data_IF_238833481108
#
_entry.id   IF_238833481108
#
_cell.length_a   1.000
_cell.length_b   1.000
_cell.length_c   1.000
_cell.angle_alpha   90.00
_cell.angle_beta   90.00
_cell.angle_gamma   90.00
#
_symmetry.space_group_name_H-M   'P 1'
#
loop_
_entity.id
_entity.type
_entity.pdbx_description
1 polymer ?
#
# COMPACT_ATOMS: atom_id res chain seq x y z
N UNK A 1 -52.66 -38.45 -22.93
CA UNK A 1 -52.01 -37.13 -22.91
C UNK A 1 -51.11 -37.12 -21.70
N UNK A 2 -49.97 -37.51 -22.02
CA UNK A 2 -48.89 -37.76 -20.68
C UNK A 2 -48.09 -35.84 -20.34
N UNK A 3 -48.85 -35.65 -19.41
CA UNK A 3 -48.48 -34.72 -18.42
C UNK A 3 -46.70 -34.95 -18.23
N UNK A 4 -46.13 -34.10 -19.44
CA UNK A 4 -44.41 -34.42 -18.89
C UNK A 4 -44.44 -33.55 -17.53
N UNK A 5 -43.95 -33.81 -16.83
CA UNK A 5 -43.34 -33.06 -15.24
C UNK A 5 -41.47 -32.77 -15.56
N UNK A 6 -41.74 -31.37 -15.34
CA UNK A 6 -40.76 -31.08 -15.96
C UNK A 6 -39.86 -30.72 -14.03
N UNK A 7 -39.21 -31.67 -14.21
CA UNK A 7 -38.07 -31.95 -12.93
C UNK A 7 -37.62 -30.84 -12.62
N UNK A 8 -37.57 -29.53 -12.17
CA UNK A 8 -37.29 -28.28 -11.64
C UNK A 8 -36.17 -29.17 -10.50
N UNK A 9 -35.13 -29.32 -10.62
CA UNK A 9 -34.03 -29.25 -9.60
C UNK A 9 -33.66 -28.09 -8.91
N UNK A 10 -34.38 -28.25 -7.62
CA UNK A 10 -34.05 -26.60 -6.94
C UNK A 10 -32.60 -26.69 -6.06
N UNK A 11 -31.91 -26.14 -6.89
CA UNK A 11 -30.21 -25.61 -6.57
C UNK A 11 -30.79 -24.63 -5.40
N UNK A 12 -29.76 -24.63 -4.46
CA UNK A 12 -29.77 -24.37 -3.25
C UNK A 12 -29.11 -23.17 -3.44
N UNK A 13 -29.73 -21.86 -3.47
CA UNK A 13 -29.66 -20.46 -3.54
C UNK A 13 -28.58 -20.52 -2.59
N UNK A 14 -27.45 -19.72 -3.24
CA UNK A 14 -26.09 -19.16 -2.63
C UNK A 14 -25.96 -17.56 -3.07
N UNK A 15 -26.18 -16.88 -2.22
CA UNK A 15 -25.81 -15.34 -2.46
C UNK A 15 -23.96 -15.02 -1.96
N UNK A 16 -23.78 -13.90 -3.06
CA UNK A 16 -22.23 -13.80 -2.78
C UNK A 16 -22.33 -12.76 -1.88
N UNK A 17 -21.14 -12.97 -0.92
CA UNK A 17 -20.64 -11.80 0.01
C UNK A 17 -21.26 -10.47 -0.36
N UNK A 18 -21.62 -9.83 0.60
CA UNK A 18 -22.04 -8.06 0.29
C UNK A 18 -20.49 -7.25 0.14
N UNK A 19 -20.75 -6.62 -0.60
CA UNK A 19 -19.82 -5.57 -1.37
C UNK A 19 -19.92 -4.37 -1.65
N UNK A 20 -19.51 -3.53 -0.22
CA UNK A 20 -19.65 -2.55 -0.03
C UNK A 20 -18.65 -1.35 -0.91
N UNK A 21 -18.02 -2.16 -1.51
CA UNK A 21 -17.26 -1.02 -3.14
C UNK A 21 -18.10 -1.28 -4.16
N UNK A 22 -19.31 -1.85 -4.50
CA UNK A 22 -19.84 -1.67 -5.81
C UNK A 22 -21.27 -2.74 -5.08
N UNK A 23 -22.31 -2.01 -4.14
CA UNK A 23 -23.60 -2.45 -4.29
C UNK A 23 -24.43 -2.69 -5.22
N UNK A 24 -24.42 -1.88 -6.26
CA UNK A 24 -25.94 -2.13 -7.33
C UNK A 24 -24.87 -2.87 -7.95
N UNK A 25 -23.96 -3.47 -8.49
CA UNK A 25 -23.15 -4.76 -9.04
C UNK A 25 -23.68 -5.90 -8.21
N UNK A 26 -23.95 -5.93 -7.11
CA UNK A 26 -23.62 -7.01 -5.89
C UNK A 26 -25.28 -7.45 -6.13
N UNK A 27 -26.31 -6.45 -6.14
CA UNK A 27 -27.50 -6.91 -6.27
C UNK A 27 -28.00 -6.93 -7.47
N UNK A 28 -27.52 -6.59 -8.65
CA UNK A 28 -27.80 -6.99 -9.71
C UNK A 28 -27.29 -8.48 -9.83
N UNK A 29 -25.91 -9.03 -9.06
CA UNK A 29 -25.96 -10.17 -9.07
C UNK A 29 -26.47 -11.44 -8.67
N UNK A 30 -27.59 -10.42 -6.87
CA UNK A 30 -28.55 -11.35 -6.66
C UNK A 30 -29.72 -11.75 -7.44
N UNK A 31 -30.04 -10.51 -7.90
CA UNK A 31 -31.15 -10.89 -8.65
C UNK A 31 -31.25 -11.73 -9.90
N UNK A 32 -29.90 -12.01 -10.40
CA UNK A 32 -29.82 -13.22 -11.21
C UNK A 32 -29.69 -14.57 -10.61
N UNK A 33 -29.35 -14.79 -9.44
CA UNK A 33 -29.67 -15.80 -8.59
C UNK A 33 -30.79 -15.89 -7.93
N UNK A 34 -31.08 -15.52 -7.65
CA UNK A 34 -32.98 -15.71 -7.58
C UNK A 34 -33.63 -15.68 -8.48
N UNK A 35 -33.21 -15.11 -10.09
CA UNK A 35 -34.03 -15.83 -11.01
C UNK A 35 -33.63 -17.05 -11.59
N UNK A 36 -32.36 -17.37 -11.52
CA UNK A 36 -32.16 -18.67 -11.40
C UNK A 36 -32.33 -19.73 -10.77
N UNK A 37 -33.03 -19.52 -9.56
CA UNK A 37 -33.01 -20.25 -8.59
C UNK A 37 -34.76 -20.02 -9.05
N UNK A 38 -35.58 -19.52 -9.63
CA UNK A 38 -36.51 -19.68 -10.13
C UNK A 38 -37.35 -18.59 -8.19
N UNK A 39 -36.48 -17.75 -7.94
CA UNK A 39 -37.13 -17.36 -6.58
C UNK A 39 -37.66 -15.90 -7.38
N UNK A 40 -38.97 -15.65 -7.43
CA UNK A 40 -39.66 -14.68 -7.60
C UNK A 40 -40.44 -13.61 -6.28
N UNK A 41 -40.97 -14.57 -5.34
CA UNK A 41 -41.43 -13.88 -4.01
C UNK A 41 -40.80 -12.65 -3.63
N UNK A 42 -41.50 -11.61 -3.85
CA UNK A 42 -40.83 -10.85 -2.90
C UNK A 42 -40.34 -10.59 -1.38
N UNK A 43 -40.93 -11.49 -0.71
CA UNK A 43 -40.42 -11.80 0.64
C UNK A 43 -39.60 -12.89 0.70
N UNK A 44 -39.29 -13.93 -0.24
CA UNK A 44 -37.91 -14.54 0.05
C UNK A 44 -36.99 -14.09 -0.72
N UNK A 45 -36.98 -12.90 -1.19
CA UNK A 45 -35.94 -12.21 -2.01
C UNK A 45 -35.42 -11.32 -0.72
N UNK A 46 -36.25 -10.83 -0.28
CA UNK A 46 -36.41 -9.89 1.00
C UNK A 46 -35.10 -10.37 2.20
N UNK A 47 -36.02 -12.26 2.50
CA UNK A 47 -35.46 -12.71 3.52
C UNK A 47 -33.72 -13.23 3.56
N UNK A 48 -33.75 -13.68 1.79
CA UNK A 48 -32.33 -14.01 1.32
C UNK A 48 -31.43 -12.49 1.56
N UNK A 49 -31.74 -11.58 1.10
CA UNK A 49 -30.73 -10.71 1.38
C UNK A 49 -30.41 -10.33 2.87
N UNK A 50 -31.27 -9.99 3.79
CA UNK A 50 -31.22 -9.72 5.21
C UNK A 50 -30.49 -11.10 5.45
N UNK A 51 -30.64 -12.39 5.45
CA UNK A 51 -29.85 -13.20 5.98
C UNK A 51 -28.49 -13.23 5.39
N UNK A 52 -28.01 -12.75 4.45
CA UNK A 52 -26.49 -12.69 3.83
C UNK A 52 -25.96 -11.08 4.27
N UNK A 53 -26.21 -10.59 4.92
CA UNK A 53 -25.74 -9.15 5.46
C UNK A 53 -25.29 -9.36 6.60
N UNK A 54 -23.66 -8.59 6.64
CA UNK A 54 -22.84 -8.42 8.03
C UNK A 54 -23.90 -7.79 9.31
N UNK A 55 -24.04 -7.80 10.31
CA UNK A 55 -24.19 -7.33 11.54
C UNK A 55 -23.82 -5.41 11.31
N UNK A 56 -22.83 -5.10 10.88
CA UNK A 56 -22.44 -3.59 10.69
C UNK A 56 -23.80 -3.25 9.50
N UNK A 57 -23.26 -3.91 8.27
CA UNK A 57 -24.57 -3.37 7.56
C UNK A 57 -25.73 -3.47 7.48
N UNK A 58 -26.24 -4.47 8.42
CA UNK A 58 -27.99 -4.76 8.86
C UNK A 58 -28.37 -3.44 10.31
N UNK A 59 -26.96 -2.94 10.66
CA UNK A 59 -26.93 -1.67 11.49
C UNK A 59 -27.79 -0.54 11.06
N UNK A 60 -27.26 -0.34 9.42
CA UNK A 60 -27.91 0.94 8.87
C UNK A 60 -28.94 0.80 8.03
N UNK A 61 -29.80 -0.44 8.24
CA UNK A 61 -30.89 -0.89 7.47
C UNK A 61 -31.95 -1.46 8.81
N UNK A 62 -31.52 -0.86 9.80
CA UNK A 62 -32.14 -1.40 11.17
C UNK A 62 -33.66 -1.26 11.20
N UNK A 63 -34.42 -0.38 10.71
CA UNK A 63 -35.46 0.49 10.85
C UNK A 63 -36.82 -0.47 9.21
N UNK A 64 -35.85 -0.93 8.60
CA UNK A 64 -36.54 -1.57 7.29
C UNK A 64 -36.45 -3.13 7.52
N UNK A 65 -35.54 -3.88 8.73
CA UNK A 65 -35.48 -4.93 8.65
C UNK A 65 -36.56 -5.40 10.45
N UNK A 66 -36.47 -3.89 11.27
CA UNK A 66 -37.78 -4.43 12.46
C UNK A 66 -38.78 -3.85 12.29
N UNK A 67 -39.24 -3.23 11.58
CA UNK A 67 -40.60 -2.19 10.55
C UNK A 67 -40.54 -2.51 9.11
N UNK A 68 -40.72 -4.00 8.37
CA UNK A 68 -40.89 -4.17 7.12
C UNK A 68 -41.84 -3.64 6.37
N UNK A 69 -41.77 -3.01 5.23
CA UNK A 69 -42.62 -2.24 4.79
C UNK A 69 -43.93 -3.55 4.16
N UNK A 70 -45.30 -3.44 3.71
CA UNK A 70 -46.48 -4.19 3.62
C UNK A 70 -45.94 -4.31 2.24
N UNK A 71 -45.55 -3.86 1.36
CA UNK A 71 -45.22 -4.16 -0.14
C UNK A 71 -43.77 -3.51 -0.46
N UNK A 72 -42.90 -4.87 -1.65
CA UNK A 72 -42.00 -3.74 -2.47
C UNK A 72 -40.67 -4.47 -1.44
N UNK A 73 -40.39 -4.86 -0.50
CA UNK A 73 -39.29 -5.04 0.64
C UNK A 73 -38.26 -5.29 0.04
N UNK A 74 -37.91 -6.41 -0.82
CA UNK A 74 -36.91 -6.32 -1.53
C UNK A 74 -36.50 -4.86 -2.10
N UNK A 75 -37.27 -4.32 -2.82
CA UNK A 75 -36.95 -3.39 -3.41
C UNK A 75 -36.17 -1.90 -2.66
N UNK A 76 -37.03 -2.22 -1.05
CA UNK A 76 -37.09 -0.93 -0.59
C UNK A 76 -35.95 -0.92 0.28
N UNK A 77 -35.15 -2.21 0.39
CA UNK A 77 -33.78 -2.80 1.17
C UNK A 77 -32.91 -2.38 -0.22
N UNK A 78 -33.27 -2.78 -1.26
CA UNK A 78 -32.01 -2.76 -2.37
C UNK A 78 -32.24 -1.46 -2.95
N UNK A 79 -33.08 -0.46 -2.28
CA UNK A 79 -32.90 0.94 -2.69
C UNK A 79 -32.00 1.96 -1.49
N UNK A 80 -31.78 1.12 -0.30
CA UNK A 80 -31.54 2.00 0.90
C UNK A 80 -29.99 1.45 1.00
N UNK A 81 -29.67 0.03 0.33
CA UNK A 81 -28.64 -0.51 0.45
C UNK A 81 -27.78 0.56 -0.54
N UNK A 82 -28.37 0.68 -1.70
CA UNK A 82 -28.01 1.64 -3.16
C UNK A 82 -27.45 2.86 -2.55
N UNK A 83 -28.12 3.42 -1.91
CA UNK A 83 -28.01 5.02 -1.26
C UNK A 83 -27.37 5.21 -0.13
N UNK A 84 -27.13 4.18 0.62
CA UNK A 84 -26.47 4.32 1.67
C UNK A 84 -25.04 4.10 1.35
N UNK A 85 -24.44 2.97 0.67
CA UNK A 85 -22.76 2.62 0.49
C UNK A 85 -22.94 2.83 -1.10
N UNK A 86 -23.75 3.86 -2.44
CA UNK A 86 -23.07 4.11 -3.25
C UNK A 86 -22.34 5.29 -2.92
N UNK A 87 -20.90 5.74 -3.48
CA UNK A 87 -20.35 6.95 -3.69
C UNK A 87 -20.94 8.01 -3.93
N UNK A 88 -21.50 8.89 -3.33
CA UNK A 88 -21.82 10.37 -4.00
C UNK A 88 -21.28 10.18 -5.16
N UNK A 89 -22.55 11.32 -6.21
CA UNK A 89 -22.19 11.60 -7.29
C UNK A 89 -20.95 12.58 -7.17
N UNK A 90 -20.96 13.34 -6.51
CA UNK A 90 -19.05 14.22 -5.93
C UNK A 90 -18.08 14.08 -6.11
N UNK A 91 -18.17 12.20 -5.23
CA UNK A 91 -16.80 11.87 -4.44
C UNK A 91 -16.85 10.54 -5.86
N UNK A 92 -17.54 10.20 -6.77
CA UNK A 92 -17.59 9.37 -8.45
C UNK A 92 -16.43 10.61 -9.15
N UNK A 93 -17.13 11.50 -9.25
CA UNK A 93 -16.80 12.93 -10.20
C UNK A 93 -15.02 12.96 -9.28
N UNK A 94 -15.03 13.48 -8.63
CA UNK A 94 -13.57 13.53 -7.58
C UNK A 94 -12.88 12.50 -8.22
N UNK A 95 -13.09 11.15 -7.87
CA UNK A 95 -12.03 9.88 -8.06
C UNK A 95 -11.82 9.53 -9.38
N UNK A 96 -12.61 10.33 -10.04
CA UNK A 96 -12.75 10.53 -11.64
C UNK A 96 -11.79 11.08 -12.36
N UNK A 97 -11.31 12.58 -11.54
CA UNK A 97 -10.76 13.89 -11.79
C UNK A 97 -9.47 13.58 -11.25
N UNK A 98 -9.44 13.06 -9.86
CA UNK A 98 -8.31 12.68 -9.10
C UNK A 98 -7.43 11.90 -8.63
N UNK A 99 -8.28 10.49 -9.22
CA UNK A 99 -7.86 9.44 -8.11
C UNK A 99 -7.08 8.13 -9.23
N UNK A 100 -7.62 8.19 -10.23
CA UNK A 100 -7.76 7.49 -11.55
C UNK A 100 -6.19 7.42 -12.22
N UNK A 101 -5.33 6.91 -12.13
CA UNK A 101 -4.27 7.06 -12.96
C UNK A 101 -3.76 5.91 -14.09
N UNK A 102 -3.14 5.96 -14.89
CA UNK A 102 -2.88 4.99 -15.77
C UNK A 102 -2.32 3.92 -15.00
N UNK A 103 -1.01 4.15 -14.51
CA UNK A 103 0.10 3.53 -13.57
C UNK A 103 0.24 2.21 -14.88
N UNK A 104 0.75 1.07 -14.60
CA UNK A 104 0.56 -0.53 -15.53
C UNK A 104 -0.54 -0.79 -15.92
N UNK A 105 -1.92 -0.63 -15.59
CA UNK A 105 -2.76 -0.98 -15.97
C UNK A 105 -3.01 -0.51 -17.60
N UNK A 106 -3.45 -1.64 -19.05
CA UNK A 106 -4.21 -1.62 -19.85
C UNK A 106 -4.89 0.04 -20.04
N UNK A 107 -4.48 0.93 -21.10
CA UNK A 107 -5.52 1.87 -21.58
C UNK A 107 -6.71 1.52 -21.38
N UNK A 108 -7.63 1.12 -21.82
CA UNK A 108 -8.88 0.17 -22.42
C UNK A 108 -9.29 -0.19 -20.50
N UNK A 109 -8.64 -0.77 -19.80
CA UNK A 109 -8.99 -1.47 -18.12
C UNK A 109 -9.50 0.22 -17.84
N UNK A 110 -8.40 1.30 -18.08
CA UNK A 110 -9.25 2.70 -17.26
C UNK A 110 -9.70 3.72 -17.89
N UNK A 111 -10.20 3.45 -18.85
CA UNK A 111 -11.60 3.60 -19.80
C UNK A 111 -12.90 2.92 -19.27
N UNK A 112 -12.46 1.53 -19.20
CA UNK A 112 -13.32 0.93 -18.56
C UNK A 112 -14.06 1.64 -17.19
N UNK A 113 -13.19 1.63 -16.16
CA UNK A 113 -13.15 1.89 -14.84
C UNK A 113 -13.82 3.54 -15.04
N UNK A 114 -13.56 4.29 -16.18
CA UNK A 114 -14.04 5.53 -15.66
C UNK A 114 -15.52 5.41 -16.48
N UNK A 115 -15.93 4.96 -17.25
CA UNK A 115 -17.51 4.80 -17.61
C UNK A 115 -18.01 4.13 -16.58
N UNK A 116 -17.82 3.02 -15.67
CA UNK A 116 -18.04 2.76 -14.79
C UNK A 116 -18.15 3.60 -13.95
N UNK A 117 -17.40 4.92 -13.36
CA UNK A 117 -17.69 6.08 -12.12
C UNK A 117 -18.68 6.77 -12.75
N UNK A 118 -18.60 7.22 -14.13
CA UNK A 118 -19.49 8.23 -14.67
C UNK A 118 -21.26 7.30 -14.98
N UNK A 119 -21.27 6.59 -14.74
CA UNK A 119 -22.21 5.85 -15.02
C UNK A 119 -22.87 6.22 -15.92
N UNK A 120 -22.42 6.52 -17.23
CA UNK A 120 -23.02 7.01 -18.68
C UNK A 120 -24.12 8.53 -18.09
N UNK A 121 -23.68 9.60 -17.42
CA UNK A 121 -23.93 11.17 -17.34
C UNK A 121 -22.90 12.04 -17.74
N UNK A 122 -21.27 11.65 -17.96
CA UNK A 122 -20.28 12.27 -19.04
C UNK A 122 -20.56 12.03 -20.21
N UNK A 123 -20.35 13.13 -21.33
CA UNK A 123 -20.14 13.08 -22.32
C UNK A 123 -19.15 12.09 -22.93
N UNK A 124 -18.90 11.56 -23.90
CA UNK A 124 -17.88 11.02 -24.87
C UNK A 124 -16.51 11.57 -24.64
N UNK A 125 -17.21 12.72 -25.39
CA UNK A 125 -16.22 13.72 -25.62
C UNK A 125 -15.28 14.35 -24.53
N UNK A 126 -15.92 14.35 -23.50
CA UNK A 126 -15.27 14.40 -22.10
C UNK A 126 -14.79 13.73 -21.85
N UNK A 127 -15.26 12.57 -21.80
CA UNK A 127 -14.56 11.31 -21.21
C UNK A 127 -13.21 11.12 -21.92
N UNK A 128 -13.40 11.04 -22.97
CA UNK A 128 -12.10 10.90 -24.07
C UNK A 128 -10.99 11.50 -23.53
N UNK A 129 -11.34 13.29 -23.54
CA UNK A 129 -10.27 14.48 -23.04
C UNK A 129 -9.74 14.07 -22.03
N UNK A 130 -10.35 13.48 -21.07
CA UNK A 130 -9.79 13.41 -19.60
C UNK A 130 -9.14 12.31 -19.69
N UNK A 131 -9.19 11.17 -19.97
CA UNK A 131 -8.99 9.63 -20.32
C UNK A 131 -7.20 9.85 -21.04
N UNK A 132 -7.29 10.64 -21.98
CA UNK A 132 -6.70 10.87 -23.20
C UNK A 132 -5.12 11.93 -22.38
N UNK A 133 -5.52 12.96 -21.42
CA UNK A 133 -4.46 13.12 -20.73
C UNK A 133 -4.04 12.91 -19.34
N UNK A 134 -4.77 11.18 -19.14
CA UNK A 134 -3.99 10.72 -18.54
C UNK A 134 -2.98 9.43 -18.93
N UNK A 135 -3.14 9.84 -20.82
CA UNK A 135 -1.97 8.62 -21.64
C UNK A 135 -0.60 9.38 -21.41
N UNK A 136 0.45 8.38 -21.50
CA UNK A 136 1.60 8.88 -21.99
C UNK A 136 1.83 9.39 -23.42
N UNK A 137 2.28 10.61 -23.37
CA UNK A 137 2.72 11.60 -24.89
C UNK A 137 2.72 10.57 -25.81
N UNK A 138 3.44 9.81 -26.10
CA UNK A 138 3.18 8.58 -27.18
C UNK A 138 2.13 8.46 -27.50
N UNK A 139 1.58 7.88 -26.21
CA UNK A 139 -0.32 7.36 -26.69
C UNK A 139 -1.09 8.20 -27.00
N UNK A 140 -0.94 9.53 -26.56
CA UNK A 140 -1.78 10.91 -27.09
C UNK A 140 -1.44 11.18 -28.65
N UNK A 141 -0.06 11.31 -29.31
CA UNK A 141 -0.01 11.65 -30.59
C UNK A 141 -0.84 10.68 -31.31
N UNK A 142 -1.03 9.05 -31.00
CA UNK A 142 -1.27 8.21 -32.29
C UNK A 142 -2.26 8.28 -31.96
N UNK A 143 -3.02 8.34 -30.99
CA UNK A 143 -5.21 9.03 -30.99
C UNK A 143 -5.33 10.05 -31.06
N UNK A 144 -4.25 11.58 -31.36
CA UNK A 144 -5.34 12.30 -31.67
C UNK A 144 -5.14 12.35 -32.97
N UNK A 145 -4.83 11.22 -34.12
CA UNK A 145 -4.92 11.44 -34.71
C UNK A 145 -5.66 10.97 -35.87
N UNK A 146 -6.88 10.11 -34.63
CA UNK A 146 -7.54 8.97 -34.98
C UNK A 146 -9.08 9.73 -34.94
N UNK A 147 -10.23 9.76 -35.63
CA UNK A 147 -11.31 10.14 -35.45
C UNK A 147 -12.08 9.22 -35.38
N UNK A 148 -11.42 8.07 -34.80
CA UNK A 148 -12.98 6.72 -34.45
C UNK A 148 -13.18 7.00 -32.93
N UNK A 149 -14.26 5.83 -32.73
CA UNK A 149 -15.36 5.90 -31.47
C UNK A 149 -14.27 5.87 -29.80
N UNK A 150 -14.52 6.39 -28.78
CA UNK A 150 -13.47 6.07 -27.75
C UNK A 150 -13.53 4.63 -27.41
N UNK A 151 -14.17 3.89 -27.65
CA UNK A 151 -13.89 2.36 -27.72
C UNK A 151 -13.04 1.48 -28.42
N UNK A 152 -12.93 2.13 -29.82
CA UNK A 152 -12.06 1.90 -30.61
C UNK A 152 -10.74 2.30 -30.27
N UNK A 153 -10.87 3.43 -30.03
CA UNK A 153 -9.26 4.34 -29.70
C UNK A 153 -8.98 3.41 -28.03
N UNK A 154 -9.25 2.95 -27.12
CA UNK A 154 -8.89 2.24 -26.29
C UNK A 154 -8.57 0.64 -26.86
N UNK A 155 -8.85 0.49 -27.91
CA UNK A 155 -8.29 -1.18 -28.16
C UNK A 155 -6.84 -1.00 -28.90
N UNK A 156 -6.41 0.59 -29.65
CA UNK A 156 -5.28 1.28 -30.76
C UNK A 156 -4.49 1.46 -29.00
N UNK A 157 -4.94 2.49 -28.32
CA UNK A 157 -4.11 2.39 -27.45
C UNK A 157 -3.42 1.44 -26.76
N UNK A 158 -4.16 0.13 -26.43
CA UNK A 158 -3.46 -0.91 -25.86
C UNK A 158 -2.42 -1.56 -26.83
N UNK A 159 -2.57 -1.61 -28.04
CA UNK A 159 -1.95 -2.25 -29.17
C UNK A 159 -0.33 -1.02 -29.13
N UNK A 160 -0.85 -0.05 -29.24
CA UNK A 160 0.25 1.04 -29.14
C UNK A 160 1.20 1.01 -27.84
N UNK A 161 0.63 0.14 -26.64
CA UNK A 161 1.09 0.09 -25.22
C UNK A 161 1.72 -1.37 -25.45
N UNK A 162 1.70 -2.17 -26.28
CA UNK A 162 2.26 -3.29 -26.10
C UNK A 162 3.28 -3.21 -27.10
N UNK A 163 3.57 -2.53 -28.52
CA UNK A 163 4.56 -2.39 -29.22
C UNK A 163 5.41 -2.00 -28.25
N UNK A 164 5.58 -0.61 -27.35
CA UNK A 164 6.49 0.09 -26.36
C UNK A 164 6.98 -0.92 -25.64
N UNK A 165 5.85 -1.95 -24.46
CA UNK A 165 6.48 -2.84 -23.63
C UNK A 165 7.12 -3.52 -24.33
N UNK A 166 7.40 -4.37 -25.62
CA UNK A 166 8.07 -5.15 -26.12
C UNK A 166 8.69 -4.90 -26.72
N UNK A 167 9.09 -2.96 -27.12
CA UNK A 167 10.15 -2.34 -27.94
C UNK A 167 11.30 -1.81 -26.68
N UNK A 168 12.00 -2.41 -25.96
CA UNK A 168 12.48 -2.05 -24.73
C UNK A 168 14.03 -2.33 -25.89
N UNK A 169 14.44 -2.51 -27.20
CA UNK A 169 15.10 -2.91 -27.90
C UNK A 169 14.92 -2.09 -28.69
N UNK A 170 14.67 -0.71 -29.17
CA UNK A 170 15.07 0.11 -30.09
C UNK A 170 16.42 0.07 -30.57
N UNK A 171 16.99 -0.57 -30.84
CA UNK A 171 18.71 -0.99 -31.55
C UNK A 171 18.22 0.38 -32.80
N UNK A 172 19.25 1.34 -32.27
CA UNK A 172 19.65 2.60 -32.97
C UNK A 172 20.11 1.78 -34.77
N UNK A 173 19.62 1.80 -35.52
CA UNK A 173 19.39 1.69 -36.83
C UNK A 173 21.22 2.64 -37.51
N UNK A 174 22.39 2.05 -37.04
CA UNK A 174 23.28 2.48 -37.87
C UNK A 174 23.03 3.02 -39.01
N UNK A 175 22.51 4.39 -39.51
CA UNK A 175 22.98 5.12 -40.70
C UNK A 175 24.22 5.18 -40.87
N UNK A 176 24.98 4.75 -41.39
CA UNK A 176 26.21 4.82 -42.24
C UNK A 176 26.96 6.30 -42.69
N UNK A 177 27.65 6.91 -41.69
CA UNK A 177 27.97 8.12 -41.31
C UNK A 177 29.11 8.21 -42.64
N UNK A 178 29.15 9.27 -43.18
CA UNK A 178 30.07 10.37 -44.17
C UNK A 178 31.06 11.03 -42.65
N UNK A 179 32.17 11.02 -43.27
CA UNK A 179 32.97 11.95 -42.40
C UNK A 179 32.79 13.23 -42.30
N UNK A 180 32.52 13.91 -40.93
CA UNK A 180 33.32 14.85 -40.34
C UNK A 180 32.57 15.91 -39.68
N UNK A 181 32.84 15.96 -38.04
CA UNK A 181 32.43 16.93 -37.47
C UNK A 181 31.66 17.92 -37.19
N UNK A 182 31.68 17.77 -35.51
CA UNK A 182 30.94 19.56 -35.27
C UNK A 182 29.47 18.75 -35.00
N UNK A 183 28.64 18.23 -33.73
CA UNK A 183 29.11 18.42 -32.31
C UNK A 183 28.15 19.18 -31.87
N UNK A 184 26.69 19.49 -31.55
CA UNK A 184 25.87 19.48 -30.29
C UNK A 184 24.52 19.04 -30.12
N UNK A 185 24.62 17.70 -29.35
CA UNK A 185 23.37 16.89 -29.39
C UNK A 185 23.50 16.66 -28.10
N UNK A 186 22.37 17.38 -26.94
CA UNK A 186 22.08 16.62 -25.34
C UNK A 186 22.28 15.26 -24.92
N UNK A 187 23.26 15.42 -24.86
CA UNK A 187 23.88 14.19 -23.80
C UNK A 187 22.73 13.55 -22.73
N UNK A 188 21.43 12.75 -22.69
CA UNK A 188 20.70 11.76 -22.28
C UNK A 188 21.86 11.09 -21.57
N UNK A 189 21.97 10.89 -20.40
CA UNK A 189 22.83 10.36 -19.61
C UNK A 189 22.41 8.66 -20.23
N UNK A 190 22.97 8.01 -21.30
CA UNK A 190 22.54 6.85 -21.26
C UNK A 190 22.31 5.40 -19.75
N UNK A 191 21.69 4.64 -19.53
CA UNK A 191 21.39 3.98 -18.64
C UNK A 191 22.75 3.42 -17.99
N UNK A 192 23.89 2.81 -18.97
CA UNK A 192 24.93 2.71 -18.58
C UNK A 192 25.96 3.92 -17.46
N UNK A 193 25.63 5.33 -17.68
CA UNK A 193 26.09 6.36 -17.25
C UNK A 193 25.37 6.07 -15.77
N UNK A 194 23.88 5.98 -15.55
CA UNK A 194 22.95 6.16 -14.48
C UNK A 194 23.69 4.86 -13.78
N UNK A 195 24.19 3.50 -14.15
CA UNK A 195 23.82 2.47 -13.45
C UNK A 195 25.67 2.54 -13.18
N UNK A 196 26.89 3.52 -13.73
CA UNK A 196 27.88 4.27 -13.08
C UNK A 196 27.61 4.76 -12.09
N UNK A 197 27.18 5.47 -11.93
CA UNK A 197 26.62 6.72 -11.14
C UNK A 197 25.60 6.03 -9.98
N UNK A 198 25.28 5.09 -9.76
CA UNK A 198 24.39 4.37 -8.88
C UNK A 198 25.31 3.63 -8.01
N UNK A 199 25.76 2.67 -9.05
CA UNK A 199 27.60 1.99 -8.57
C UNK A 199 28.40 2.91 -7.44
N UNK A 200 29.23 3.56 -8.42
CA UNK A 200 30.12 4.75 -7.90
C UNK A 200 28.88 5.16 -6.08
N UNK A 201 28.16 5.78 -6.36
CA UNK A 201 26.69 6.54 -5.10
C UNK A 201 27.03 5.40 -4.34
N UNK A 202 26.96 3.99 -4.50
CA UNK A 202 27.02 3.08 -3.42
C UNK A 202 28.12 2.92 -2.65
N UNK A 203 28.56 2.72 -3.64
CA UNK A 203 30.55 2.76 -2.77
C UNK A 203 30.77 4.31 -2.15
N UNK A 204 30.64 5.00 -2.31
CA UNK A 204 30.50 6.07 -1.53
C UNK A 204 29.70 6.11 -0.17
N UNK A 205 28.77 5.43 -0.09
CA UNK A 205 27.80 5.03 0.87
C UNK A 205 28.26 4.20 1.61
N UNK A 206 29.02 3.15 0.82
CA UNK A 206 29.64 2.19 1.82
C UNK A 206 30.63 2.57 2.40
N UNK A 207 31.46 3.57 1.77
CA UNK A 207 32.22 4.25 2.73
C UNK A 207 32.24 5.22 3.76
N UNK A 208 31.14 6.13 3.67
CA UNK A 208 30.41 6.91 4.85
C UNK A 208 30.10 5.94 5.98
N UNK A 209 29.56 4.64 5.44
CA UNK A 209 29.02 3.64 6.86
C UNK A 209 30.20 3.21 7.51
N UNK A 210 31.30 2.95 6.51
CA UNK A 210 32.74 2.60 7.56
C UNK A 210 33.38 3.59 8.30
N UNK A 211 33.27 4.57 8.08
CA UNK A 211 33.88 6.05 8.14
C UNK A 211 32.94 6.27 10.08
N UNK A 212 31.94 6.02 9.75
CA UNK A 212 30.99 6.49 10.33
C UNK A 212 30.83 5.21 11.83
N UNK A 213 30.99 3.88 11.51
CA UNK A 213 31.23 2.92 12.36
C UNK A 213 32.43 2.90 13.42
N UNK A 214 33.68 3.65 12.37
CA UNK A 214 35.02 3.66 13.28
C UNK A 214 34.99 4.57 14.55
N UNK A 215 34.23 5.87 13.89
CA UNK A 215 34.17 6.78 14.61
C UNK A 215 33.51 6.32 15.62
N UNK A 216 32.38 5.63 15.89
CA UNK A 216 31.41 5.21 17.09
C UNK A 216 32.38 4.08 17.71
N UNK A 217 33.29 3.25 17.27
CA UNK A 217 34.30 2.51 18.33
C UNK A 217 35.58 2.96 18.40
N UNK A 218 35.64 4.49 17.93
CA UNK A 218 36.56 5.27 18.71
C UNK A 218 36.60 5.85 19.61
N UNK A 219 35.10 5.97 19.78
CA UNK A 219 35.04 6.92 21.41
C UNK A 219 34.33 5.87 21.98
N UNK A 220 34.02 4.57 21.73
CA UNK A 220 34.05 3.58 23.33
C UNK A 220 35.02 2.98 23.65
N UNK A 221 36.46 3.02 23.31
CA UNK A 221 37.72 2.60 23.86
C UNK A 221 38.32 3.65 24.18
N UNK A 222 37.74 4.99 24.06
CA UNK A 222 38.74 6.37 25.15
C UNK A 222 38.11 5.77 26.14
N UNK A 223 37.14 5.42 26.95
CA UNK A 223 36.45 5.79 28.51
C UNK A 223 37.40 4.12 29.35
N UNK A 224 38.31 3.90 29.13
CA UNK A 224 38.83 2.67 30.22
C UNK A 224 40.64 3.22 30.65
N UNK A 225 40.58 4.57 30.47
CA UNK A 225 42.13 4.93 31.19
C UNK A 225 41.52 6.50 32.33
N UNK A 226 40.51 6.08 32.93
CA UNK A 226 40.65 6.60 34.18
C UNK A 226 40.16 5.92 35.15
N UNK A 227 40.80 4.95 36.01
CA UNK A 227 40.43 4.64 37.42
C UNK A 227 41.52 4.35 38.20
N UNK A 228 41.77 5.51 39.20
CA UNK A 228 42.86 5.45 40.60
C UNK A 228 42.45 4.35 41.11
N UNK A 229 43.52 3.87 41.59
CA UNK A 229 43.12 3.09 43.32
C UNK A 229 43.43 1.63 42.91
N UNK A 230 44.44 0.94 43.77
CA UNK A 230 45.65 1.70 44.93
C UNK A 230 46.63 0.47 44.68
N UNK A 231 47.59 0.83 44.59
CA UNK A 231 49.10 0.11 44.65
C UNK A 231 48.98 -0.22 46.32
N UNK A 232 49.00 -1.62 46.91
CA UNK A 232 49.10 -1.96 48.16
C UNK A 232 50.59 -2.02 48.29
N UNK A 233 50.85 -0.99 49.08
CA UNK A 233 51.93 -0.28 49.68
C UNK A 233 52.18 -1.57 51.31
N UNK A 234 52.06 -2.20 51.24
CA UNK A 234 52.78 -3.21 52.70
C UNK A 234 53.89 -1.74 52.92
N UNK A 235 53.51 -1.47 53.91
CA UNK A 235 54.89 -0.49 54.70
C UNK A 235 55.14 -0.88 55.90
N UNK A 236 55.87 -1.86 56.03
CA UNK A 236 56.90 -1.85 57.00
C UNK A 236 57.27 -1.16 57.90
N UNK A 237 56.83 -1.32 59.22
CA UNK A 237 57.41 -0.17 60.39
C UNK A 237 57.08 -0.35 61.20
N UNK A 238 55.88 -0.15 62.08
CA UNK A 238 54.93 0.21 62.80
C UNK A 238 54.11 -1.20 63.77
N UNK A 239 53.78 -2.12 62.59
CA UNK A 239 52.82 -3.51 63.26
C UNK A 239 51.45 -3.07 63.74
N UNK A 240 50.97 -1.56 63.62
CA UNK A 240 49.97 -1.39 63.68
C UNK A 240 48.44 -1.58 62.36
N UNK A 241 47.57 -2.05 62.57
CA UNK A 241 46.74 -2.08 61.76
C UNK A 241 46.09 -0.57 60.74
N UNK A 242 45.29 -0.82 59.95
CA UNK A 242 44.72 0.33 59.39
C UNK A 242 44.07 1.27 60.51
N UNK A 243 43.31 0.40 60.85
CA UNK A 243 41.84 0.84 61.74
C UNK A 243 42.60 2.07 62.89
N UNK A 244 43.13 0.95 63.90
CA UNK A 244 44.48 2.26 64.54
C UNK A 244 45.11 2.94 64.17
N UNK A 245 45.36 2.69 62.96
CA UNK A 245 46.57 4.23 62.51
C UNK A 245 45.59 5.09 62.29
N UNK A 246 44.55 4.91 61.65
CA UNK A 246 43.24 6.17 61.31
C UNK A 246 42.87 6.45 62.53
N UNK A 247 42.23 6.07 63.55
CA UNK A 247 41.36 5.87 64.51
C UNK A 247 41.79 5.91 66.16
N UNK A 248 43.07 5.56 65.92
CA UNK A 248 43.84 5.74 67.26
C UNK A 248 42.88 4.61 68.47
N UNK A 249 43.26 5.32 69.61
CA UNK A 249 42.52 4.22 70.66
C UNK A 249 40.37 4.64 70.54
N UNK A 250 40.07 4.95 69.30
CA UNK A 250 38.59 4.77 69.24
C UNK A 250 38.37 4.62 68.02
N UNK A 251 39.34 3.44 67.74
CA UNK A 251 39.03 2.37 66.45
C UNK A 251 37.95 1.54 66.99
N UNK A 252 37.03 0.95 66.80
CA UNK A 252 36.23 -0.02 67.01
C UNK A 252 36.62 -1.83 66.07
N UNK A 253 37.21 -1.92 65.42
CA UNK A 253 37.77 -2.82 65.02
C UNK A 253 39.36 -2.77 64.89
N UNK A 254 39.96 -3.90 65.44
CA UNK A 254 41.06 -4.71 65.15
C UNK A 254 41.15 -5.27 64.10
N UNK A 255 42.54 -5.50 63.36
CA UNK A 255 42.70 -6.77 62.88
C UNK A 255 44.29 -7.14 63.26
N UNK A 256 44.79 -8.71 63.36
CA UNK A 256 45.23 -8.97 63.62
C UNK A 256 46.88 -9.81 62.40
N UNK A 257 47.74 -9.52 62.50
CA UNK A 257 48.66 -8.99 63.79
C UNK A 257 48.73 -7.17 64.12
N UNK A 258 48.35 -6.92 64.83
CA UNK A 258 48.25 -5.19 65.57
C UNK A 258 49.25 -5.29 66.29
N UNK A 259 49.70 -4.15 66.71
CA UNK A 259 51.05 -3.97 68.29
C UNK A 259 50.07 -2.92 69.03
N UNK A 260 49.22 -2.09 68.75
CA UNK A 260 48.19 -1.16 69.18
C UNK A 260 48.16 -1.59 70.78
N UNK A 261 48.79 -0.40 71.56
CA UNK A 261 48.29 -1.16 73.10
C UNK A 261 47.50 0.08 73.51
N UNK A 262 46.09 -0.22 74.04
CA UNK A 262 45.52 0.78 74.31
C UNK A 262 46.07 1.43 75.89
N UNK A 263 46.00 3.11 76.34
CA UNK A 263 46.73 3.24 77.48
C UNK A 263 45.32 3.66 78.27
N UNK A 264 45.11 2.76 79.47
CA UNK A 264 44.39 2.83 80.44
C UNK A 264 45.08 4.25 81.41
N UNK A 265 43.82 5.15 81.25
CA UNK A 265 44.28 6.08 82.68
C UNK A 265 42.87 7.24 83.07
#
# INVERSE_FOLDING_TARGET
MTSETVEVARIALRLPPFWKSNVRLWIAQCDHAFTFSGISSDDTKYSALVANLDAETLSYVSDIVLSPPNSDKYHTLSQRLITQFSDSETQKIKKLLTDLQLGDEKPSHLLRKMKELSNGQLQDDFLQSLWLQRMPPHIQTVLSASSESLDKLAIIADKVSEVVGSSSTICAATTVPPPSQSSSCSAQPTMDSLARQIQELSLQVAELTRERNSSRHQRYSSDRRRSHSRSRSVNRGSGICYYHRRYKEQARKCVSPCAFVQKNE
#
